data_IF_916368764503
#
_entry.id   IF_916368764503
#
_cell.length_a   1.000
_cell.length_b   1.000
_cell.length_c   1.000
_cell.angle_alpha   90.00
_cell.angle_beta   90.00
_cell.angle_gamma   90.00
#
_symmetry.space_group_name_H-M   'P 1'
#
loop_
_entity.id
_entity.type
_entity.pdbx_description
1 polymer ?
#
# COMPACT_ATOMS: atom_id res chain seq x y z
N UNK A 1 -13.60 -3.91 -17.93
CA UNK A 1 -12.12 -3.09 -17.01
C UNK A 1 -12.51 -1.79 -17.20
N UNK A 2 -12.87 -1.01 -17.96
CA UNK A 2 -13.05 0.42 -17.74
C UNK A 2 -14.31 0.81 -18.11
N UNK A 3 -15.03 -0.18 -18.71
CA UNK A 3 -16.55 -0.08 -19.47
C UNK A 3 -17.43 0.01 -18.51
N UNK A 4 -17.24 -0.24 -17.27
CA UNK A 4 -18.91 -0.77 -16.13
C UNK A 4 -18.89 0.76 -14.70
N UNK A 5 -17.36 1.41 -14.53
CA UNK A 5 -17.66 2.88 -13.86
C UNK A 5 -16.52 3.59 -14.49
N UNK A 6 -16.83 4.23 -15.82
CA UNK A 6 -15.99 5.30 -15.94
C UNK A 6 -15.38 6.25 -15.50
N UNK A 7 -16.70 6.91 -14.95
CA UNK A 7 -16.96 8.53 -14.19
C UNK A 7 -15.96 7.75 -13.09
N UNK A 8 -16.47 7.25 -11.91
CA UNK A 8 -15.32 7.37 -10.35
C UNK A 8 -14.02 6.82 -10.87
N UNK A 9 -13.63 6.34 -11.77
CA UNK A 9 -12.18 5.71 -12.40
C UNK A 9 -11.49 7.30 -12.62
N UNK A 10 -12.32 8.10 -13.50
CA UNK A 10 -12.10 9.42 -14.12
C UNK A 10 -11.83 10.18 -13.07
N UNK A 11 -12.61 10.00 -11.68
CA UNK A 11 -12.22 11.41 -11.04
C UNK A 11 -11.22 11.00 -9.93
N UNK A 12 -10.38 9.36 -10.25
CA UNK A 12 -9.88 9.43 -8.90
C UNK A 12 -8.11 9.27 -9.83
N UNK A 13 -8.70 9.13 -11.37
CA UNK A 13 -7.16 9.51 -11.84
C UNK A 13 -7.06 10.90 -12.11
N UNK A 14 -8.11 11.70 -12.59
CA UNK A 14 -7.43 12.86 -11.83
C UNK A 14 -7.30 13.62 -10.95
N UNK A 15 -7.29 13.05 -10.07
CA UNK A 15 -6.99 13.72 -8.76
C UNK A 15 -5.83 13.39 -8.69
N UNK A 16 -5.13 12.48 -9.10
CA UNK A 16 -3.59 12.23 -8.47
C UNK A 16 -3.13 11.93 -9.85
N UNK A 17 -3.13 12.27 -11.06
CA UNK A 17 -2.88 12.28 -12.29
C UNK A 17 -3.45 13.76 -13.34
N UNK A 18 -3.35 14.51 -12.84
CA UNK A 18 -4.67 15.73 -12.88
C UNK A 18 -4.09 15.76 -14.78
N UNK A 19 -2.97 15.49 -15.46
CA UNK A 19 -2.43 15.62 -16.84
C UNK A 19 -3.19 14.12 -17.61
N UNK A 20 -4.27 13.26 -16.74
CA UNK A 20 -3.81 12.13 -17.39
C UNK A 20 -5.57 12.08 -17.58
N UNK A 21 -5.73 12.21 -19.08
CA UNK A 21 -7.68 12.06 -19.44
C UNK A 21 -7.78 10.81 -19.59
N UNK A 22 -9.04 10.07 -19.12
CA UNK A 22 -9.75 8.82 -19.34
C UNK A 22 -9.85 8.79 -20.83
N UNK A 23 -10.43 9.71 -21.60
CA UNK A 23 -10.37 9.41 -23.26
C UNK A 23 -8.56 9.27 -23.71
N UNK A 24 -7.58 10.03 -23.36
CA UNK A 24 -6.24 8.99 -23.56
C UNK A 24 -6.05 7.48 -23.71
N UNK A 25 -6.65 6.89 -22.76
CA UNK A 25 -6.81 5.50 -22.29
C UNK A 25 -7.96 4.97 -23.51
N UNK A 26 -8.77 4.98 -23.93
CA UNK A 26 -9.72 5.16 -24.85
C UNK A 26 -9.04 5.44 -26.97
N UNK A 27 -8.37 6.39 -26.67
CA UNK A 27 -7.37 6.53 -27.99
C UNK A 27 -6.70 5.60 -27.73
N UNK A 28 -5.97 5.37 -27.18
CA UNK A 28 -4.91 4.67 -26.83
C UNK A 28 -3.50 6.10 -26.95
N UNK A 29 -3.47 7.03 -26.52
CA UNK A 29 -2.75 7.81 -26.74
C UNK A 29 -1.75 7.63 -25.91
N UNK A 30 -2.16 7.04 -24.45
CA UNK A 30 -1.52 5.88 -23.42
C UNK A 30 -1.04 4.77 -23.59
N UNK A 31 0.13 4.31 -23.28
CA UNK A 31 0.39 2.84 -23.08
C UNK A 31 -0.33 2.23 -22.38
N UNK A 32 -0.75 0.96 -22.50
CA UNK A 32 -1.83 0.22 -21.52
C UNK A 32 -0.30 0.15 -19.75
N UNK A 33 0.64 -0.24 -20.63
CA UNK A 33 1.41 -0.76 -19.03
C UNK A 33 1.42 0.63 -18.18
N UNK A 34 1.30 1.68 -19.14
CA UNK A 34 1.48 2.93 -18.07
C UNK A 34 -0.10 3.07 -17.20
N UNK A 35 -0.76 2.49 -17.76
CA UNK A 35 -2.19 2.85 -17.19
C UNK A 35 -2.31 1.41 -16.40
N UNK A 36 -1.78 0.51 -16.53
CA UNK A 36 -1.67 -0.87 -15.02
C UNK A 36 -0.89 -0.11 -14.08
N UNK A 37 0.29 0.73 -14.45
CA UNK A 37 0.99 1.08 -13.19
C UNK A 37 0.42 2.28 -12.78
N UNK A 38 -0.52 3.35 -13.03
CA UNK A 38 -0.86 4.20 -12.60
C UNK A 38 -2.52 3.71 -11.54
N UNK A 39 -3.15 3.09 -12.10
CA UNK A 39 -4.44 1.88 -11.15
C UNK A 39 -3.44 1.35 -10.34
N UNK A 40 -2.44 0.41 -10.02
CA UNK A 40 -1.49 0.39 -9.24
C UNK A 40 -1.25 1.17 -8.40
N UNK A 41 -1.21 2.12 -8.24
CA UNK A 41 -0.38 3.47 -7.54
C UNK A 41 -1.77 4.41 -7.15
N UNK A 42 -2.83 4.22 -6.90
CA UNK A 42 -3.96 4.75 -6.97
C UNK A 42 -4.06 4.98 -5.01
N UNK A 43 -4.02 5.61 -4.23
CA UNK A 43 -4.44 5.56 -2.73
C UNK A 43 -5.46 5.02 -2.74
N UNK A 44 -5.51 4.54 -1.61
CA UNK A 44 -6.81 3.61 -1.15
C UNK A 44 -7.73 4.27 -0.78
N UNK A 45 -8.70 3.13 -0.71
CA UNK A 45 -10.27 3.44 -0.95
C UNK A 45 -10.80 4.40 -2.67
N UNK A 46 -9.61 4.00 -3.23
CA UNK A 46 -10.24 4.39 -4.78
C UNK A 46 -11.13 3.35 -5.53
N UNK A 47 -11.99 3.88 -5.99
CA UNK A 47 -13.32 3.69 -6.95
C UNK A 47 -12.54 2.62 -7.66
N UNK A 48 -11.35 2.12 -8.67
CA UNK A 48 -10.61 1.04 -8.78
C UNK A 48 -10.47 -0.12 -7.89
N UNK A 49 -9.82 0.78 -6.40
CA UNK A 49 -9.13 -0.67 -5.25
C UNK A 49 -11.30 -0.89 -5.10
N UNK A 50 -11.97 -0.44 -4.69
CA UNK A 50 -13.47 -1.04 -4.54
C UNK A 50 -14.01 -2.27 -5.44
N UNK A 51 -13.64 -1.83 -6.96
CA UNK A 51 -14.27 -2.91 -8.20
C UNK A 51 -14.00 -4.00 -7.69
N UNK A 52 -11.92 -3.22 -7.97
CA UNK A 52 -11.14 -5.39 -7.85
C UNK A 52 -11.01 -5.69 -6.82
N UNK A 53 -11.03 -5.26 -5.53
CA UNK A 53 -11.42 -5.87 -4.03
C UNK A 53 -12.25 -6.53 -3.70
N UNK A 54 -13.44 -6.13 -4.41
CA UNK A 54 -14.51 -6.39 -3.77
C UNK A 54 -15.22 -6.28 -2.36
N UNK A 55 -15.66 -7.26 -2.24
CA UNK A 55 -16.22 -7.37 -0.11
C UNK A 55 -14.76 -7.26 0.48
N UNK A 56 -13.67 -7.38 -0.08
CA UNK A 56 -12.34 -6.81 1.24
C UNK A 56 -11.23 -5.65 0.64
N UNK A 57 -12.30 -4.91 0.08
CA UNK A 57 -11.57 -3.56 -0.13
C UNK A 57 -11.77 -2.47 0.82
N UNK A 58 -11.08 -1.80 1.57
CA UNK A 58 -11.16 -1.10 2.44
C UNK A 58 -11.92 -0.13 2.34
N UNK A 59 -13.41 0.24 2.02
CA UNK A 59 -13.91 1.43 1.53
C UNK A 59 -14.00 2.23 2.75
N UNK A 60 -14.31 3.53 2.86
CA UNK A 60 -14.47 4.56 3.66
C UNK A 60 -15.59 4.14 4.76
N UNK A 61 -16.60 3.51 4.67
CA UNK A 61 -17.85 2.80 5.46
C UNK A 61 -16.59 1.86 6.62
N UNK A 62 -15.89 0.81 5.24
CA UNK A 62 -15.12 -0.30 6.12
C UNK A 62 -13.97 0.53 7.25
N UNK A 63 -13.70 1.67 6.81
CA UNK A 63 -12.86 2.36 7.64
C UNK A 63 -13.72 2.78 8.85
N UNK A 64 -14.70 4.08 8.69
CA UNK A 64 -15.08 4.41 9.68
C UNK A 64 -15.62 2.96 11.03
N UNK A 65 -16.14 1.99 10.32
CA UNK A 65 -16.13 0.87 11.43
C UNK A 65 -14.84 -0.08 11.79
N UNK A 66 -13.80 0.42 11.57
CA UNK A 66 -12.54 0.13 12.44
C UNK A 66 -12.53 1.03 12.99
N UNK A 67 -12.59 2.25 13.14
CA UNK A 67 -12.17 3.28 14.11
C UNK A 67 -13.42 3.12 14.86
N UNK A 68 -14.47 3.03 14.81
CA UNK A 68 -15.41 2.69 15.63
C UNK A 68 -15.20 1.28 17.44
N UNK A 69 -14.80 0.25 16.34
CA UNK A 69 -14.09 -1.02 17.00
C UNK A 69 -13.03 -0.29 17.45
N UNK A 70 -12.12 0.22 17.29
CA UNK A 70 -10.71 0.80 17.53
C UNK A 70 -11.26 1.51 19.18
N UNK A 71 -12.07 2.21 18.78
CA UNK A 71 -12.72 3.75 20.01
C UNK A 71 -13.45 2.63 21.39
N UNK A 72 -13.90 1.92 20.93
CA UNK A 72 -14.92 0.69 21.55
C UNK A 72 -13.92 -0.04 23.00
N UNK A 73 -13.27 -0.68 21.59
CA UNK A 73 -12.34 -1.51 22.51
C UNK A 73 -10.92 -0.63 23.43
N UNK A 74 -10.59 0.70 22.78
CA UNK A 74 -9.72 1.49 23.67
C UNK A 74 -10.54 1.59 25.09
N UNK A 75 -11.81 2.20 24.90
CA UNK A 75 -12.84 2.43 26.21
C UNK A 75 -13.08 1.65 27.26
N UNK A 76 -12.94 0.34 26.33
CA UNK A 76 -13.29 -0.98 27.69
C UNK A 76 -12.08 -1.24 28.14
N UNK A 77 -10.70 -1.02 27.67
CA UNK A 77 -9.50 -1.40 28.20
C UNK A 77 -9.19 -0.63 29.51
N UNK A 78 -8.38 -1.52 30.24
CA UNK A 78 -7.64 -0.82 31.20
C UNK A 78 -6.04 -0.35 31.23
N UNK A 79 -6.29 -0.42 29.82
CA UNK A 79 -4.73 0.30 29.56
C UNK A 79 -4.94 0.74 28.03
N UNK A 80 -5.49 2.05 27.70
CA UNK A 80 -6.36 2.48 26.45
C UNK A 80 -5.33 2.73 25.46
N UNK A 81 -3.65 3.40 26.19
CA UNK A 81 -3.23 3.97 25.61
C UNK A 81 -2.00 2.53 24.96
N UNK A 82 -2.26 1.27 25.03
CA UNK A 82 -1.77 0.33 24.43
C UNK A 82 -2.67 -0.30 22.96
N UNK A 83 -3.99 0.32 23.24
CA UNK A 83 -5.16 -0.37 22.04
C UNK A 83 -4.59 0.36 20.91
N UNK A 84 -3.81 -0.63 19.98
CA UNK A 84 -3.50 0.24 18.72
C UNK A 84 -4.75 -0.20 17.53
N UNK A 85 -4.39 0.91 16.39
CA UNK A 85 -5.88 0.53 15.46
C UNK A 85 -5.29 -0.46 14.41
N UNK A 86 -5.89 -1.17 14.12
CA UNK A 86 -5.91 -2.10 12.95
C UNK A 86 -5.12 -1.45 11.70
N UNK A 87 -4.02 -2.27 11.77
CA UNK A 87 -3.31 -1.88 10.91
C UNK A 87 -3.53 -1.81 9.27
N UNK A 88 -3.68 -0.92 8.38
CA UNK A 88 -3.96 -1.10 7.13
C UNK A 88 -3.20 -2.06 5.96
N UNK A 89 -3.64 -3.00 5.26
CA UNK A 89 -2.81 -3.25 4.39
C UNK A 89 -2.01 -2.47 3.50
N UNK A 90 -0.69 -2.98 4.00
CA UNK A 90 0.69 -2.00 2.38
C UNK A 90 0.17 -1.78 0.98
N UNK A 91 0.12 -1.14 0.83
CA UNK A 91 0.42 -0.44 -0.85
C UNK A 91 1.57 -1.02 -1.31
N UNK A 92 1.55 -1.17 -2.47
CA UNK A 92 2.90 -1.61 -3.42
C UNK A 92 4.35 -1.01 -2.88
N UNK A 93 4.00 0.56 -3.24
CA UNK A 93 5.09 0.72 -3.10
C UNK A 93 5.97 1.16 -1.69
N UNK A 94 4.63 0.79 -0.24
CA UNK A 94 5.35 0.57 1.10
C UNK A 94 5.45 -0.79 0.91
N UNK A 95 5.37 -2.07 0.03
CA UNK A 95 5.59 -3.49 0.33
C UNK A 95 6.83 -3.32 -0.14
N UNK A 96 7.72 -2.63 -1.18
CA UNK A 96 8.64 -2.85 -1.89
C UNK A 96 9.54 -1.80 -1.10
N UNK A 97 9.36 -0.81 -0.37
CA UNK A 97 10.04 -0.17 0.79
C UNK A 97 10.63 -0.92 2.01
N UNK A 98 8.98 -1.68 2.41
CA UNK A 98 9.53 -2.44 3.56
C UNK A 98 10.34 -3.53 3.01
N UNK A 99 10.72 -4.46 2.34
CA UNK A 99 11.58 -5.32 1.02
C UNK A 99 12.49 -4.69 1.18
N UNK A 100 12.61 -3.49 0.88
CA UNK A 100 14.32 -2.97 0.32
C UNK A 100 14.84 -2.82 2.17
N UNK A 101 14.20 -2.26 2.66
CA UNK A 101 14.94 -2.02 4.05
C UNK A 101 14.97 -3.59 5.35
N UNK A 102 14.33 -4.71 4.67
CA UNK A 102 14.85 -5.88 5.24
C UNK A 102 15.71 -6.63 4.95
N UNK A 103 15.85 -6.42 3.82
CA UNK A 103 16.93 -7.18 2.83
C UNK A 103 18.58 -5.90 3.08
N UNK A 104 18.31 -4.50 3.03
CA UNK A 104 19.40 -4.27 3.98
C UNK A 104 19.47 -4.22 5.29
N UNK A 105 18.94 -4.61 5.74
CA UNK A 105 19.21 -5.49 7.28
C UNK A 105 19.82 -6.49 7.09
N UNK A 106 18.90 -7.05 6.45
CA UNK A 106 19.95 -8.58 6.20
C UNK A 106 21.40 -9.13 6.20
N UNK A 107 21.68 -8.06 4.76
CA UNK A 107 22.97 -7.49 4.44
C UNK A 107 23.76 -7.14 5.18
N UNK A 108 23.38 -5.72 6.20
CA UNK A 108 24.20 -5.47 7.13
C UNK A 108 24.42 -6.65 8.47
N UNK A 109 23.72 -7.30 8.91
CA UNK A 109 23.96 -8.38 9.71
C UNK A 109 24.67 -9.33 8.91
N UNK A 110 25.04 -9.63 7.85
CA UNK A 110 25.70 -10.91 7.20
C UNK A 110 26.96 -10.09 7.01
N UNK A 111 27.46 -8.89 6.57
CA UNK A 111 28.91 -8.49 6.73
C UNK A 111 29.13 -8.50 8.21
N UNK A 112 28.07 -7.80 9.16
CA UNK A 112 28.77 -8.41 10.88
C UNK A 112 29.06 -9.38 11.15
N UNK A 113 28.45 -10.41 10.61
CA UNK A 113 28.59 -11.83 11.08
C UNK A 113 30.18 -12.55 10.43
N UNK A 114 30.67 -11.92 9.07
CA UNK A 114 31.87 -11.97 8.08
C UNK A 114 32.62 -11.74 9.18
N UNK A 115 32.65 -10.31 9.02
CA UNK A 115 33.71 -9.35 9.76
C UNK A 115 34.18 -10.01 11.24
N UNK A 116 33.44 -10.58 12.12
CA UNK A 116 33.54 -11.76 13.24
C UNK A 116 34.41 -12.36 13.03
N UNK A 117 33.60 -13.80 11.85
CA UNK A 117 34.36 -14.61 11.52
C UNK A 117 35.61 -14.75 11.27
N UNK A 118 36.10 -13.68 10.49
CA UNK A 118 37.47 -13.31 9.57
C UNK A 118 38.22 -13.13 10.81
N UNK A 119 37.69 -12.10 12.07
CA UNK A 119 38.61 -11.27 12.90
C UNK A 119 38.86 -12.84 13.78
N UNK A 120 37.79 -13.74 14.23
CA UNK A 120 38.47 -14.60 14.61
C UNK A 120 39.37 -15.95 14.29
N UNK A 121 39.21 -15.73 12.63
CA UNK A 121 40.34 -16.62 11.92
C UNK A 121 41.77 -16.27 12.12
N UNK A 122 41.78 -14.42 12.28
CA UNK A 122 43.15 -13.84 11.93
C UNK A 122 44.20 -14.19 13.61
N UNK A 123 42.86 -14.22 14.66
CA UNK A 123 43.61 -14.35 15.93
C UNK A 123 44.34 -15.96 16.19
N UNK A 124 43.84 -16.75 15.52
CA UNK A 124 43.93 -18.45 15.54
C UNK A 124 45.41 -18.40 14.56
#
# INVERSE_FOLDING_TARGET
MLRDCPDRLEADLRRVYPGVRLDDLWTGAERPRAIANMTAHLPRGSAVWEYYGGQRAITAETESLWLVEHATIAVASAKPDRVKPRPYPLGVREQERQQQYTTSQADAWRRKQQARLDAASADG
#
